data_IF_262490029455
#
_entry.id   IF_262490029455
#
_cell.length_a   1.000
_cell.length_b   1.000
_cell.length_c   1.000
_cell.angle_alpha   90.00
_cell.angle_beta   90.00
_cell.angle_gamma   90.00
#
_symmetry.space_group_name_H-M   'P 1'
#
loop_
_entity.id
_entity.type
_entity.pdbx_description
1 polymer ?
#
# COMPACT_ATOMS: atom_id res chain seq x y z
N UNK A 1 9.88 -21.53 25.36
CA UNK A 1 9.60 -21.82 23.85
C UNK A 1 9.36 -23.12 23.53
N UNK A 2 7.92 -23.46 23.45
CA UNK A 2 7.83 -24.67 23.04
C UNK A 2 8.42 -25.36 21.78
N UNK A 3 8.82 -27.15 21.87
CA UNK A 3 9.42 -27.75 20.79
C UNK A 3 8.66 -27.20 19.63
N UNK A 4 7.18 -27.37 19.33
CA UNK A 4 6.51 -26.71 18.77
C UNK A 4 6.90 -25.36 17.45
N UNK A 5 7.14 -24.05 18.46
CA UNK A 5 7.75 -23.05 18.39
C UNK A 5 9.21 -22.79 17.88
N UNK A 6 10.08 -23.81 17.99
CA UNK A 6 11.08 -24.04 17.81
C UNK A 6 11.27 -24.79 16.23
N UNK A 7 10.37 -25.59 16.11
CA UNK A 7 10.09 -26.65 14.91
C UNK A 7 9.99 -25.73 13.63
N UNK A 8 8.65 -24.60 14.40
CA UNK A 8 8.07 -23.61 13.45
C UNK A 8 9.20 -22.33 12.68
N UNK A 9 10.01 -22.20 13.91
CA UNK A 9 10.78 -21.07 13.86
C UNK A 9 12.65 -21.49 12.56
N UNK A 10 12.44 -22.95 12.94
CA UNK A 10 13.30 -23.77 11.74
C UNK A 10 12.64 -24.07 10.49
N UNK A 11 11.61 -24.21 10.30
CA UNK A 11 10.88 -24.18 8.90
C UNK A 11 10.70 -23.18 8.35
N UNK A 12 10.86 -21.74 9.19
CA UNK A 12 10.72 -21.14 7.88
C UNK A 12 11.36 -20.70 7.07
N UNK A 13 11.29 -20.73 5.89
CA UNK A 13 12.43 -19.85 4.73
C UNK A 13 12.37 -18.31 5.23
N UNK A 14 13.63 -18.30 5.37
CA UNK A 14 13.63 -16.82 5.26
C UNK A 14 14.27 -15.85 3.94
N UNK A 15 14.38 -16.78 2.98
CA UNK A 15 14.15 -16.54 1.76
C UNK A 15 12.50 -16.69 1.14
N UNK A 16 11.50 -16.89 1.43
CA UNK A 16 10.49 -17.11 0.84
C UNK A 16 9.85 -15.57 0.53
N UNK A 17 9.64 -15.85 -0.60
CA UNK A 17 8.88 -14.50 -1.66
C UNK A 17 7.26 -14.35 -1.16
N UNK A 18 6.74 -15.39 -0.50
CA UNK A 18 5.35 -15.24 -0.29
C UNK A 18 4.68 -16.43 1.12
N UNK A 19 3.79 -16.79 1.39
CA UNK A 19 3.67 -17.95 2.10
C UNK A 19 2.50 -18.65 1.55
N UNK A 20 2.61 -19.60 1.68
CA UNK A 20 1.19 -20.49 0.98
C UNK A 20 0.31 -21.14 1.90
N UNK A 21 0.53 -20.53 2.60
CA UNK A 21 -0.91 -20.51 3.93
C UNK A 21 -1.75 -19.47 3.80
N UNK A 22 -3.40 -20.36 4.01
CA UNK A 22 -4.36 -18.94 4.08
C UNK A 22 -4.14 -17.61 4.91
N UNK A 23 -3.92 -16.64 4.38
CA UNK A 23 -4.62 -15.36 5.18
C UNK A 23 -5.17 -15.02 6.14
N UNK A 24 -4.82 -14.96 7.53
CA UNK A 24 -5.41 -14.78 8.51
C UNK A 24 -6.05 -13.31 8.52
N UNK A 25 -5.69 -12.39 8.33
CA UNK A 25 -5.41 -11.04 8.31
C UNK A 25 -5.00 -10.21 6.92
N UNK A 26 -6.01 -9.71 6.42
CA UNK A 26 -5.70 -8.36 5.24
C UNK A 26 -6.01 -7.36 5.75
N UNK A 27 -5.47 -6.36 5.33
CA UNK A 27 -5.75 -4.85 5.51
C UNK A 27 -5.80 -3.75 3.99
N UNK A 28 -6.74 -3.08 3.89
CA UNK A 28 -6.33 -1.75 2.45
C UNK A 28 -6.50 -0.64 3.17
N UNK A 29 -6.69 0.50 2.90
CA UNK A 29 -6.88 1.14 2.66
C UNK A 29 -8.22 2.33 1.79
N UNK A 30 -9.30 2.22 3.21
CA UNK A 30 -10.21 3.04 1.99
C UNK A 30 -10.22 4.55 2.04
N UNK A 31 -8.96 5.23 2.78
CA UNK A 31 -8.77 6.66 2.70
C UNK A 31 -7.96 6.98 1.15
N UNK A 32 -7.12 5.72 0.84
CA UNK A 32 -6.04 5.66 -0.80
C UNK A 32 -7.05 5.79 -1.82
N UNK A 33 -8.29 4.44 -1.56
CA UNK A 33 -9.17 5.10 -2.65
C UNK A 33 -9.72 6.22 -2.56
N UNK A 34 -10.15 7.21 -1.94
CA UNK A 34 -11.07 8.21 -2.12
C UNK A 34 -9.93 9.28 -2.68
N UNK A 35 -8.59 9.07 -2.23
CA UNK A 35 -7.32 10.00 -2.26
C UNK A 35 -7.28 9.88 -4.04
N UNK A 36 -7.47 8.26 -4.60
CA UNK A 36 -7.27 8.32 -5.58
C UNK A 36 -8.56 9.19 -6.79
N UNK A 37 -9.55 8.39 -5.96
CA UNK A 37 -10.96 9.01 -6.67
C UNK A 37 -10.83 10.71 -7.20
N UNK A 38 -10.53 11.77 -5.82
CA UNK A 38 -10.19 12.80 -6.30
C UNK A 38 -8.84 13.46 -7.33
N UNK A 39 -8.16 12.50 -6.82
CA UNK A 39 -6.89 12.78 -7.71
C UNK A 39 -6.98 12.73 -9.48
N UNK A 40 -8.15 11.33 -9.54
CA UNK A 40 -8.75 11.38 -10.99
C UNK A 40 -9.18 12.50 -11.22
N UNK A 41 -10.07 12.97 -10.47
CA UNK A 41 -11.23 14.08 -10.66
C UNK A 41 -10.04 15.25 -10.85
N UNK A 42 -9.02 15.28 -10.45
CA UNK A 42 -8.29 16.68 -10.69
C UNK A 42 -7.83 16.45 -12.30
N UNK A 43 -6.72 15.43 -12.00
CA UNK A 43 -6.05 15.04 -13.91
C UNK A 43 -7.16 15.41 -14.74
N UNK A 44 -8.23 14.33 -14.62
CA UNK A 44 -8.94 14.73 -15.90
C UNK A 44 -9.30 15.93 -16.38
N UNK A 45 -10.11 16.57 -15.12
CA UNK A 45 -10.25 18.13 -15.36
C UNK A 45 -9.40 19.34 -16.00
N UNK A 46 -7.90 18.80 -15.14
CA UNK A 46 -7.24 19.48 -15.46
C UNK A 46 -6.81 19.51 -17.17
N UNK A 47 -6.72 18.10 -17.62
CA UNK A 47 -6.60 17.41 -19.35
C UNK A 47 -7.93 17.94 -20.29
N UNK A 48 -8.86 17.96 -19.57
CA UNK A 48 -10.19 17.85 -20.23
C UNK A 48 -10.03 20.08 -20.45
N UNK A 49 -9.89 20.77 -20.13
CA UNK A 49 -9.36 21.34 -19.95
C UNK A 49 -8.49 22.05 -20.64
N UNK A 50 -7.03 21.66 -20.78
CA UNK A 50 -5.91 21.84 -21.52
C UNK A 50 -6.74 21.72 -23.11
N UNK A 51 -7.51 20.27 -23.30
CA UNK A 51 -7.19 19.74 -24.07
C UNK A 51 -8.87 20.68 -25.26
N UNK A 52 -10.26 21.29 -24.40
CA UNK A 52 -10.71 22.26 -24.11
C UNK A 52 -9.85 23.86 -25.06
N UNK A 53 -9.00 24.14 -23.86
CA UNK A 53 -8.33 25.70 -24.69
C UNK A 53 -7.55 25.92 -26.08
N UNK A 54 -7.05 24.40 -26.15
CA UNK A 54 -6.17 24.32 -26.91
C UNK A 54 -6.66 24.16 -28.82
N UNK A 55 -7.86 24.10 -28.43
CA UNK A 55 -9.08 24.47 -29.66
C UNK A 55 -9.44 25.33 -29.69
N UNK A 56 -9.01 26.26 -28.96
CA UNK A 56 -9.39 27.68 -28.93
C UNK A 56 -8.26 28.49 -29.36
N UNK A 57 -8.41 29.24 -30.76
CA UNK A 57 -7.60 29.44 -32.18
C UNK A 57 -6.71 30.72 -31.35
N UNK A 58 -6.28 31.25 -30.31
CA UNK A 58 -5.49 32.15 -29.70
C UNK A 58 -3.92 32.09 -29.53
N UNK A 59 -3.72 30.78 -29.99
CA UNK A 59 -2.22 30.43 -30.25
C UNK A 59 -1.50 30.56 -31.05
N UNK A 60 -2.15 31.14 -32.55
CA UNK A 60 -1.68 30.78 -33.45
C UNK A 60 -1.15 29.39 -34.43
N UNK A 61 -0.65 28.28 -33.58
CA UNK A 61 -0.59 27.40 -34.01
C UNK A 61 -1.78 26.51 -34.91
N UNK A 62 -1.40 25.80 -36.01
CA UNK A 62 -2.38 24.75 -36.41
C UNK A 62 -3.01 23.64 -35.65
N UNK A 63 -3.91 23.58 -34.52
CA UNK A 63 -4.23 22.72 -33.93
C UNK A 63 -4.87 21.30 -34.68
N UNK A 64 -4.19 20.44 -34.90
CA UNK A 64 -4.76 19.15 -35.28
C UNK A 64 -6.42 18.41 -34.59
N UNK A 65 -7.11 17.63 -35.12
CA UNK A 65 -7.90 17.30 -34.73
C UNK A 65 -7.25 15.91 -33.22
N UNK A 66 -5.98 15.81 -33.50
CA UNK A 66 -5.21 14.57 -32.80
C UNK A 66 -5.18 15.53 -31.72
N UNK A 67 -4.34 16.57 -31.77
CA UNK A 67 -4.02 17.37 -30.93
C UNK A 67 -5.36 17.43 -29.39
N UNK A 68 -6.49 17.53 -29.92
CA UNK A 68 -7.39 17.77 -28.71
C UNK A 68 -7.73 16.71 -28.35
N UNK A 69 -7.13 15.43 -28.27
CA UNK A 69 -8.01 14.31 -28.09
C UNK A 69 -6.19 13.72 -27.06
N UNK A 70 -5.61 14.44 -27.65
CA UNK A 70 -3.63 13.33 -27.14
C UNK A 70 -4.00 14.08 -25.84
N UNK A 71 -4.11 15.30 -25.06
CA UNK A 71 -4.57 15.61 -23.57
C UNK A 71 -5.67 15.08 -22.70
N UNK A 72 -6.77 14.30 -23.37
CA UNK A 72 -7.70 13.85 -22.31
C UNK A 72 -6.77 12.39 -22.17
N UNK A 73 -6.75 11.80 -23.78
CA UNK A 73 -5.80 10.77 -23.69
C UNK A 73 -4.50 10.26 -22.80
N UNK A 74 -4.14 11.23 -22.59
CA UNK A 74 -3.06 11.55 -21.12
C UNK A 74 -3.57 11.16 -20.25
N UNK A 75 -4.54 12.42 -19.75
CA UNK A 75 -5.45 12.31 -18.94
C UNK A 75 -5.58 10.89 -18.12
N UNK A 76 -6.57 10.23 -19.50
CA UNK A 76 -7.00 8.93 -18.64
C UNK A 76 -5.40 7.95 -18.63
N UNK A 77 -4.94 8.01 -19.30
CA UNK A 77 -3.43 6.64 -18.91
C UNK A 77 -3.49 6.96 -17.65
N UNK A 78 -3.03 8.47 -17.00
CA UNK A 78 -1.94 8.99 -15.85
C UNK A 78 -3.55 8.62 -15.01
N UNK A 79 -4.44 8.56 -15.11
CA UNK A 79 -5.69 8.00 -14.27
C UNK A 79 -5.44 6.53 -13.93
N UNK A 80 -5.97 5.98 -14.78
CA UNK A 80 -5.68 4.55 -14.69
C UNK A 80 -4.16 3.82 -14.18
N UNK A 81 -3.50 4.70 -14.13
CA UNK A 81 -1.81 4.03 -13.33
C UNK A 81 -1.98 4.69 -12.15
N UNK A 82 -2.40 5.85 -11.59
CA UNK A 82 -3.04 6.63 -10.16
C UNK A 82 -3.75 5.52 -10.03
N UNK A 83 -5.00 5.05 -10.50
CA UNK A 83 -6.22 4.05 -10.21
C UNK A 83 -4.99 3.02 -9.17
N UNK A 84 -4.49 2.06 -10.25
CA UNK A 84 -3.75 0.79 -10.11
C UNK A 84 -2.99 1.09 -8.82
N UNK A 85 -1.96 1.95 -8.77
CA UNK A 85 -0.98 2.41 -8.22
C UNK A 85 -1.39 2.44 -6.68
N UNK A 86 -2.78 3.50 -6.72
CA UNK A 86 -3.15 3.78 -4.73
C UNK A 86 -4.17 2.67 -4.45
N UNK A 87 -4.31 2.26 -5.19
CA UNK A 87 -5.75 1.01 -4.77
C UNK A 87 -4.65 -0.43 -4.50
N UNK A 88 -3.65 -0.30 -5.26
CA UNK A 88 -3.10 -1.45 -4.65
C UNK A 88 -2.38 -1.98 -3.58
N UNK A 89 -1.55 -0.67 -2.51
CA UNK A 89 -1.17 -1.44 -1.06
C UNK A 89 -2.20 -2.33 -0.14
N UNK A 90 -1.78 -3.11 0.52
CA UNK A 90 -2.44 -4.45 1.11
C UNK A 90 -1.42 -4.76 1.79
N UNK A 91 -1.66 -4.88 3.17
CA UNK A 91 -0.83 -5.74 4.17
C UNK A 91 -1.86 -7.15 4.33
N UNK A 92 -0.84 -8.58 4.52
CA UNK A 92 -1.77 -9.75 5.22
C UNK A 92 -0.64 -9.96 5.66
N UNK A 93 -1.06 -10.84 6.64
CA UNK A 93 -0.68 -11.79 7.68
C UNK A 93 -1.54 -13.14 8.35
N UNK A 94 -0.45 -14.07 8.43
CA UNK A 94 -1.19 -15.60 8.69
C UNK A 94 0.04 -15.77 9.65
N UNK A 95 0.27 -17.51 10.06
CA UNK A 95 1.44 -17.96 11.01
C UNK A 95 2.67 -17.78 10.08
N UNK A 96 2.95 -17.78 9.23
CA UNK A 96 4.53 -17.63 8.65
C UNK A 96 5.26 -16.73 8.44
N UNK A 97 4.25 -15.21 8.52
CA UNK A 97 4.42 -13.63 8.70
C UNK A 97 4.02 -13.30 7.87
N UNK A 98 3.94 -12.05 7.21
CA UNK A 98 3.86 -10.72 7.25
C UNK A 98 3.79 -10.32 5.43
N UNK A 99 2.88 -10.22 4.57
CA UNK A 99 3.26 -9.85 3.46
C UNK A 99 2.78 -8.34 3.13
N UNK A 100 3.73 -7.39 2.81
CA UNK A 100 3.46 -5.97 2.17
C UNK A 100 3.30 -6.00 0.97
N UNK A 101 2.28 -4.88 0.94
CA UNK A 101 2.48 -4.47 -0.89
C UNK A 101 1.90 -3.18 -0.75
N UNK A 102 2.91 -2.80 -1.26
CA UNK A 102 3.08 -1.31 -1.49
C UNK A 102 3.06 -1.20 -3.18
N UNK A 103 3.10 0.63 -3.21
CA UNK A 103 3.08 0.86 -4.62
C UNK A 103 4.05 0.22 -5.78
N UNK A 104 4.91 0.16 -5.45
CA UNK A 104 6.21 -0.76 -6.41
C UNK A 104 6.45 -1.83 -6.16
N UNK A 105 6.04 -2.72 -5.26
CA UNK A 105 6.07 -4.06 -4.69
C UNK A 105 5.87 -4.70 -3.64
N UNK A 106 5.53 -5.99 -3.74
CA UNK A 106 5.34 -7.18 -2.34
C UNK A 106 6.29 -7.84 -2.15
N UNK A 107 6.79 -7.74 -0.41
CA UNK A 107 7.75 -8.38 0.18
C UNK A 107 6.96 -8.89 1.23
N UNK A 108 7.34 -10.26 1.17
CA UNK A 108 7.00 -11.09 2.62
C UNK A 108 8.28 -11.24 3.62
N UNK A 109 8.13 -11.01 4.78
CA UNK A 109 8.76 -10.95 5.90
C UNK A 109 8.24 -11.97 7.07
N UNK A 110 9.27 -13.08 7.82
CA UNK A 110 8.59 -14.17 8.55
C UNK A 110 8.93 -13.37 10.02
N UNK A 111 7.86 -13.71 10.87
CA UNK A 111 8.07 -13.31 12.16
C UNK A 111 9.07 -13.05 12.71
N UNK A 112 10.33 -13.81 12.43
CA UNK A 112 11.56 -13.81 13.33
C UNK A 112 12.25 -12.64 12.79
N UNK A 113 11.87 -12.03 12.08
CA UNK A 113 12.49 -10.73 11.47
C UNK A 113 11.91 -9.57 11.62
N UNK A 114 10.80 -9.42 12.03
CA UNK A 114 9.69 -8.67 12.66
C UNK A 114 9.84 -7.80 14.18
N UNK A 115 9.79 -7.12 14.26
CA UNK A 115 10.12 -6.19 15.74
C UNK A 115 8.96 -5.39 16.38
N UNK A 116 7.36 -5.67 15.34
CA UNK A 116 6.83 -5.28 15.24
C UNK A 116 6.20 -3.88 14.32
N UNK A 117 4.49 -3.55 14.70
CA UNK A 117 4.04 -2.84 14.16
C UNK A 117 4.29 -1.39 15.13
N UNK A 118 4.78 -0.63 14.44
CA UNK A 118 4.67 0.69 14.85
C UNK A 118 3.78 2.11 14.30
N UNK A 119 2.97 2.87 14.91
CA UNK A 119 2.49 4.21 14.37
C UNK A 119 2.92 5.46 14.83
N UNK A 120 4.10 5.81 14.75
CA UNK A 120 5.10 6.95 14.91
C UNK A 120 3.89 8.32 15.11
N UNK A 121 4.80 8.85 16.39
CA UNK A 121 3.35 10.08 16.42
C UNK A 121 3.80 11.58 14.77
N UNK A 122 2.40 11.61 14.65
CA UNK A 122 2.88 12.63 13.23
C UNK A 122 3.09 11.55 12.05
N UNK A 123 3.41 10.64 12.12
CA UNK A 123 3.07 9.34 10.89
C UNK A 123 1.94 9.56 10.25
N UNK A 124 2.00 9.55 8.96
CA UNK A 124 0.71 9.43 7.72
C UNK A 124 0.47 7.73 7.78
N UNK A 125 1.31 7.01 7.92
CA UNK A 125 1.12 5.70 8.05
C UNK A 125 1.93 4.55 9.21
N UNK A 126 1.43 3.22 9.36
CA UNK A 126 2.23 2.25 9.87
C UNK A 126 3.30 2.00 9.69
N UNK A 127 4.46 1.40 10.18
CA UNK A 127 5.37 0.59 9.87
C UNK A 127 5.87 -0.51 10.51
N UNK A 128 6.22 -1.36 9.94
CA UNK A 128 7.11 -2.93 10.27
C UNK A 128 8.51 -2.44 10.98
N UNK A 129 8.81 -2.69 12.01
CA UNK A 129 9.95 -2.54 12.27
C UNK A 129 10.67 -3.72 12.31
N UNK A 130 12.21 -3.71 11.21
CA UNK A 130 12.88 -4.75 11.13
C UNK A 130 14.48 -4.19 11.58
N UNK A 131 15.15 -5.69 12.03
CA UNK A 131 16.63 -5.66 12.91
C UNK A 131 17.17 -4.20 12.23
N UNK A 132 18.58 -3.88 13.02
CA UNK A 132 19.39 -2.67 12.31
C UNK A 132 18.90 -1.10 12.43
N UNK A 133 17.48 -1.58 13.00
CA UNK A 133 16.92 -0.07 12.91
C UNK A 133 16.44 0.18 11.60
N UNK A 134 16.10 -0.48 10.38
CA UNK A 134 15.03 -0.76 9.59
C UNK A 134 13.85 -0.59 9.76
N UNK A 135 13.14 0.41 8.51
CA UNK A 135 11.61 -0.20 8.69
C UNK A 135 11.42 -0.56 7.27
N UNK A 136 9.80 -0.88 7.19
CA UNK A 136 9.09 -0.79 5.48
C UNK A 136 7.75 -0.07 6.21
N UNK A 137 7.61 0.91 5.18
CA UNK A 137 6.45 1.58 5.56
C UNK A 137 5.09 0.94 5.05
N UNK A 138 3.92 1.02 5.91
CA UNK A 138 2.66 0.26 5.24
C UNK A 138 1.39 0.92 4.53
N UNK A 139 1.68 0.81 3.52
CA UNK A 139 1.03 1.50 2.83
C UNK A 139 -0.56 1.21 3.09
N UNK A 140 -0.81 0.65 3.52
CA UNK A 140 -2.41 0.03 3.52
C UNK A 140 -2.91 0.52 4.84
N UNK A 141 -2.12 0.99 6.10
CA UNK A 141 -2.41 1.54 7.01
C UNK A 141 -2.00 3.31 6.85
N UNK A 142 -3.16 3.54 7.26
CA UNK A 142 -3.36 4.69 7.05
C UNK A 142 -3.81 6.06 7.94
N UNK A 143 -3.32 6.85 9.05
CA UNK A 143 -3.79 7.53 9.76
C UNK A 143 -5.06 8.60 9.12
N UNK A 144 -5.40 8.55 8.07
CA UNK A 144 -6.30 9.26 7.04
C UNK A 144 -7.64 8.31 7.00
N UNK A 145 -7.89 6.84 7.78
CA UNK A 145 -8.96 5.50 7.98
C UNK A 145 -8.88 5.53 9.05
N UNK A 146 -8.50 7.05 10.35
CA UNK A 146 -9.13 7.28 11.12
C UNK A 146 -9.68 5.37 12.21
N UNK A 147 -10.63 5.65 13.02
CA UNK A 147 -10.79 4.75 13.71
C UNK A 147 -10.88 3.11 12.97
N UNK A 148 -10.81 3.42 11.59
CA UNK A 148 -11.02 1.97 10.49
C UNK A 148 -9.18 1.54 11.30
N UNK A 149 -8.05 2.35 10.63
CA UNK A 149 -6.62 2.14 11.10
C UNK A 149 -6.79 1.48 12.66
N UNK A 150 -7.25 2.48 13.55
CA UNK A 150 -6.62 1.61 15.21
C UNK A 150 -7.46 0.28 15.07
N UNK A 151 -8.79 0.02 14.65
CA UNK A 151 -9.31 -1.45 14.46
C UNK A 151 -8.27 -2.41 13.84
N UNK A 152 -7.91 -2.41 12.78
CA UNK A 152 -6.67 -2.30 12.08
C UNK A 152 -5.25 -3.24 12.65
N UNK A 153 -4.70 -2.30 12.96
CA UNK A 153 -3.77 -2.17 13.81
C UNK A 153 -3.72 -3.13 15.20
N UNK A 154 -5.28 -3.07 15.59
CA UNK A 154 -5.40 -4.14 17.28
C UNK A 154 -5.65 -4.97 17.01
N UNK A 155 -6.26 -5.84 15.54
CA UNK A 155 -6.45 -6.99 14.72
C UNK A 155 -4.76 -7.28 15.07
N UNK A 156 -4.15 -7.04 14.26
CA UNK A 156 -2.71 -7.13 13.83
C UNK A 156 -1.99 -7.44 14.88
N UNK A 157 -1.96 -6.52 15.98
CA UNK A 157 -1.41 -6.96 17.39
C UNK A 157 -1.65 -7.83 17.68
N UNK A 158 -2.57 -8.57 17.59
CA UNK A 158 -3.17 -9.58 18.27
C UNK A 158 -2.45 -11.12 17.39
N UNK A 159 -2.23 -10.98 16.18
CA UNK A 159 -1.33 -11.88 15.85
C UNK A 159 0.13 -11.65 15.94
N UNK A 160 0.47 -10.26 16.15
CA UNK A 160 1.90 -10.52 16.51
C UNK A 160 2.46 -11.08 17.75
N UNK A 161 0.91 -10.98 18.81
CA UNK A 161 1.41 -11.48 20.24
C UNK A 161 0.83 -13.21 20.31
N UNK A 162 0.18 -13.63 19.19
CA UNK A 162 0.27 -14.95 19.09
C UNK A 162 1.67 -15.59 18.51
N UNK A 163 2.37 -14.94 16.69
CA UNK A 163 2.92 -15.57 16.22
C UNK A 163 4.75 -14.84 16.19
N UNK A 164 4.81 -14.00 17.03
CA UNK A 164 6.15 -13.62 16.97
C UNK A 164 6.69 -13.90 17.94
N UNK A 165 8.51 -14.18 18.47
CA UNK A 165 8.79 -15.15 19.43
C UNK A 165 8.85 -13.84 20.72
N UNK A 166 8.26 -14.54 21.59
CA UNK A 166 8.48 -13.59 22.86
C UNK A 166 9.60 -13.79 23.65
N UNK A 167 10.33 -12.30 23.60
CA UNK A 167 11.49 -12.46 24.29
C UNK A 167 11.23 -12.81 25.94
N UNK A 168 12.36 -13.59 26.03
CA UNK A 168 12.04 -13.84 27.48
C UNK A 168 12.85 -12.82 28.37
#
# INVERSE_FOLDING_TARGET
>A
MSEEQLLAYTSADPFAQTSSKPWEYEATSPYLRKVAIIWIILVMAAHLFMGFTVGLSFTGATVTTIDKFAFPGVGVVISILSWLALTRPRLRANSDGVEIRNILGTRFYPWQVIYGLSFPEGSRMARIELPDFEYVPVWALQSGDKQNVITKVRSFRDLEARYMPQDD
#
